data_IF_351420641117
#
_entry.id   IF_351420641117
#
_cell.length_a   1.000
_cell.length_b   1.000
_cell.length_c   1.000
_cell.angle_alpha   90.00
_cell.angle_beta   90.00
_cell.angle_gamma   90.00
#
_symmetry.space_group_name_H-M   'P 1'
#
loop_
_entity.id
_entity.type
_entity.pdbx_description
1 polymer ?
#
# COMPACT_ATOMS: atom_id res chain seq x y z
N UNK A 1 -8.66 8.50 1.13
CA UNK A 1 -8.41 7.92 2.57
C UNK A 1 -8.38 6.15 1.88
N UNK A 2 -7.51 5.68 2.31
CA UNK A 2 -6.94 4.35 1.77
C UNK A 2 -6.81 3.26 3.33
N UNK A 3 -7.19 2.20 3.24
CA UNK A 3 -6.94 0.80 3.67
C UNK A 3 -7.41 0.91 5.37
N UNK A 4 -8.28 0.69 5.76
CA UNK A 4 -8.56 0.50 7.40
C UNK A 4 -8.67 -1.22 7.20
N UNK A 5 -9.80 -1.30 5.79
CA UNK A 5 -10.56 -2.68 6.12
C UNK A 5 -10.22 -4.09 5.59
N UNK A 6 -8.51 -3.66 5.18
CA UNK A 6 -7.82 -5.04 5.24
C UNK A 6 -7.14 -5.28 6.37
N UNK A 7 -7.33 -4.54 7.41
CA UNK A 7 -6.47 -4.75 8.57
C UNK A 7 -6.38 -6.26 9.46
N UNK A 8 -7.52 -6.66 9.16
CA UNK A 8 -8.20 -7.62 10.24
C UNK A 8 -8.29 -7.52 11.60
N UNK A 9 -8.53 -5.98 12.23
CA UNK A 9 -8.77 -5.97 13.43
C UNK A 9 -10.40 -6.56 13.89
N UNK A 10 -10.44 -6.62 14.88
CA UNK A 10 -12.28 -6.58 15.25
C UNK A 10 -12.65 -5.38 15.30
N UNK A 11 -14.02 -5.42 14.39
CA UNK A 11 -14.71 -4.15 14.59
C UNK A 11 -15.40 -3.74 15.88
N UNK A 12 -15.10 -3.83 16.96
CA UNK A 12 -15.90 -3.18 18.03
C UNK A 12 -16.08 -4.39 19.06
N UNK A 13 -15.28 -5.17 19.99
CA UNK A 13 -15.98 -4.99 21.32
C UNK A 13 -14.14 -4.68 22.19
N UNK A 14 -13.90 -3.43 22.67
CA UNK A 14 -13.24 -3.07 23.86
C UNK A 14 -12.53 -1.88 23.45
N UNK A 15 -12.78 -0.45 23.97
CA UNK A 15 -12.58 1.12 23.75
C UNK A 15 -11.29 1.07 22.75
N UNK A 16 -11.71 1.96 22.25
CA UNK A 16 -10.49 2.64 21.19
C UNK A 16 -9.65 3.34 22.33
N UNK A 17 -8.99 3.02 23.46
CA UNK A 17 -7.73 3.48 23.76
C UNK A 17 -6.90 4.10 22.47
N UNK A 18 -7.33 5.35 22.61
CA UNK A 18 -6.53 7.00 21.09
C UNK A 18 -5.24 6.97 21.25
N UNK A 19 -4.89 5.51 22.26
CA UNK A 19 -3.04 5.75 22.62
C UNK A 19 -2.38 4.47 21.98
N UNK A 20 -2.76 3.46 21.63
CA UNK A 20 -2.12 2.50 20.54
C UNK A 20 -2.41 3.13 19.37
N UNK A 21 -1.40 3.70 19.08
CA UNK A 21 -1.05 4.26 17.28
C UNK A 21 -1.35 3.10 16.30
N UNK A 22 -2.05 2.45 16.22
CA UNK A 22 -2.73 1.36 15.43
C UNK A 22 -2.26 1.60 13.68
N UNK A 23 -2.20 0.17 13.09
CA UNK A 23 -1.70 1.07 11.76
C UNK A 23 -2.74 1.30 10.65
N UNK A 24 -4.01 1.71 11.56
CA UNK A 24 -5.21 2.45 11.19
C UNK A 24 -5.02 3.68 10.71
N UNK A 25 -4.18 4.20 11.57
CA UNK A 25 -3.67 5.65 12.33
C UNK A 25 -2.19 6.23 11.82
N UNK A 26 -1.40 5.09 11.07
CA UNK A 26 -0.07 5.67 10.59
C UNK A 26 -0.21 6.42 9.69
N UNK A 27 0.44 7.51 9.42
CA UNK A 27 -0.10 8.51 8.22
C UNK A 27 1.29 8.26 7.21
N UNK A 28 1.85 7.18 7.48
CA UNK A 28 2.89 6.35 6.20
C UNK A 28 1.60 5.98 5.32
N UNK A 29 0.68 5.03 6.12
CA UNK A 29 -0.17 4.54 4.98
C UNK A 29 -1.36 5.04 4.81
N UNK A 30 -1.43 6.47 4.85
CA UNK A 30 -2.47 7.18 4.58
C UNK A 30 -2.50 8.32 3.55
N UNK A 31 -2.96 8.04 2.65
CA UNK A 31 -2.99 8.92 1.59
C UNK A 31 -4.57 9.25 0.53
N UNK A 32 -4.30 10.31 0.04
CA UNK A 32 -5.41 11.07 -0.77
C UNK A 32 -6.08 10.22 -2.16
N UNK A 33 -6.62 9.85 -2.46
CA UNK A 33 -7.70 9.15 -3.79
C UNK A 33 -8.88 9.61 -4.01
N UNK A 34 -9.08 9.44 -5.30
CA UNK A 34 -10.65 9.68 -5.45
C UNK A 34 -11.40 8.34 -4.77
N UNK A 35 -12.44 8.83 -4.81
CA UNK A 35 -13.69 7.76 -4.11
C UNK A 35 -14.07 6.43 -4.83
N UNK A 36 -14.32 6.75 -6.16
CA UNK A 36 -14.11 5.90 -7.26
C UNK A 36 -13.01 4.32 -7.34
N UNK A 37 -11.74 5.16 -6.67
CA UNK A 37 -10.31 4.21 -7.08
C UNK A 37 -10.35 3.77 -5.48
N UNK A 38 -10.89 4.64 -4.27
CA UNK A 38 -11.41 3.65 -3.34
C UNK A 38 -12.29 3.07 -3.37
N UNK A 39 -13.40 2.53 -3.77
CA UNK A 39 -13.93 1.61 -3.72
C UNK A 39 -14.06 0.72 -4.86
N UNK A 40 -13.21 1.22 -5.84
CA UNK A 40 -12.52 -0.13 -6.85
C UNK A 40 -11.40 -0.61 -5.99
N UNK A 41 -10.75 -0.41 -5.16
CA UNK A 41 -9.79 -0.65 -4.37
C UNK A 41 -10.30 -2.26 -3.18
N UNK A 42 -11.41 -1.32 -2.24
CA UNK A 42 -11.82 -2.16 -1.61
C UNK A 42 -11.10 -2.58 -0.21
N UNK A 43 -10.78 -4.12 -0.33
CA UNK A 43 -10.29 -4.95 0.35
C UNK A 43 -9.05 -5.78 -0.53
N UNK A 44 -9.19 -5.49 -1.76
CA UNK A 44 -8.24 -6.04 -2.89
C UNK A 44 -7.00 -6.07 -2.78
N UNK A 45 -6.29 -7.17 -2.98
CA UNK A 45 -4.73 -7.26 -3.17
C UNK A 45 -3.92 -6.58 -3.79
N UNK A 46 -3.08 -6.12 -3.91
CA UNK A 46 -2.14 -5.05 -4.68
C UNK A 46 -0.86 -6.41 -5.71
N UNK A 47 -2.04 -6.07 -7.06
CA UNK A 47 -1.58 -6.85 -8.53
C UNK A 47 -1.32 -6.09 -9.16
N UNK A 48 -0.17 -6.53 -10.68
CA UNK A 48 -0.45 -6.05 -11.54
C UNK A 48 -1.48 -6.27 -12.40
N UNK A 49 -1.55 -5.31 -13.58
CA UNK A 49 -2.33 -5.06 -14.04
C UNK A 49 -2.83 -6.37 -15.48
N UNK A 50 -1.46 -6.62 -15.83
CA UNK A 50 -1.27 -7.63 -16.90
C UNK A 50 -0.48 -9.05 -16.82
N UNK A 51 -0.40 -9.15 -15.90
CA UNK A 51 0.24 -10.46 -14.98
C UNK A 51 -1.16 -11.70 -15.24
N UNK A 52 -0.89 -12.40 -16.43
CA UNK A 52 -1.52 -13.50 -16.58
C UNK A 52 -2.34 -14.69 -15.08
N UNK A 53 -1.25 -14.27 -14.27
CA UNK A 53 -1.83 -14.78 -12.82
C UNK A 53 -3.18 -13.67 -12.02
N UNK A 54 -3.15 -12.49 -12.34
CA UNK A 54 -4.53 -11.61 -12.14
C UNK A 54 -5.07 -11.15 -12.82
N UNK A 55 -4.57 -10.92 -14.47
CA UNK A 55 -5.92 -10.82 -15.24
C UNK A 55 -7.30 -10.88 -15.04
N UNK A 56 -8.04 -10.82 -14.81
CA UNK A 56 -9.65 -11.38 -14.61
C UNK A 56 -9.80 -11.53 -13.15
N UNK A 57 -8.78 -11.76 -12.81
CA UNK A 57 -9.42 -12.57 -11.10
C UNK A 57 -10.03 -11.30 -10.02
N UNK A 58 -11.27 -11.57 -9.89
CA UNK A 58 -11.95 -11.18 -8.75
C UNK A 58 -10.59 -10.88 -7.19
N UNK A 59 -10.72 -10.09 -6.71
CA UNK A 59 -9.45 -9.67 -5.47
C UNK A 59 -8.53 -9.05 -5.89
N UNK A 60 -7.66 -8.35 -6.96
CA UNK A 60 -6.73 -7.49 -7.31
C UNK A 60 -6.93 -6.43 -7.89
N UNK A 61 -6.22 -5.76 -7.36
CA UNK A 61 -6.34 -3.99 -7.73
C UNK A 61 -4.79 -3.59 -7.69
N UNK A 62 -5.29 -2.53 -9.05
CA UNK A 62 -3.75 -1.87 -9.61
C UNK A 62 -4.12 -0.68 -9.17
N UNK A 63 -3.18 0.73 -8.70
CA UNK A 63 -3.20 2.10 -8.27
C UNK A 63 -3.16 2.52 -9.34
N UNK A 64 -2.63 2.61 -10.29
CA UNK A 64 -2.40 3.27 -11.63
C UNK A 64 -3.64 3.27 -12.84
N UNK A 65 -5.07 3.30 -12.46
CA UNK A 65 -6.49 2.62 -12.92
C UNK A 65 -6.34 3.79 -14.14
N UNK A 66 -6.01 3.27 -15.70
CA UNK A 66 -6.01 3.91 -17.00
C UNK A 66 -6.83 4.99 -16.84
N UNK A 67 -6.80 5.85 -17.55
CA UNK A 67 -7.52 7.08 -17.92
C UNK A 67 -7.98 6.92 -18.73
N UNK A 68 -8.69 5.95 -19.04
CA UNK A 68 -9.36 5.55 -20.18
C UNK A 68 -10.94 5.87 -20.20
N UNK A 69 -10.95 5.06 -19.27
CA UNK A 69 -12.83 4.53 -19.02
C UNK A 69 -13.58 5.21 -17.66
N UNK A 70 -13.18 5.64 -16.88
CA UNK A 70 -13.94 6.72 -15.95
C UNK A 70 -13.96 7.23 -14.79
N UNK A 71 -11.98 7.93 -15.10
CA UNK A 71 -11.76 9.13 -14.33
C UNK A 71 -11.49 10.40 -15.07
N UNK A 72 -12.67 10.89 -15.94
CA UNK A 72 -12.41 12.27 -16.56
C UNK A 72 -13.11 13.33 -15.19
N UNK A 73 -12.21 14.57 -15.30
CA UNK A 73 -12.48 15.17 -14.54
C UNK A 73 -11.28 16.41 -13.71
N UNK A 74 -10.89 16.91 -13.01
CA UNK A 74 -9.56 18.26 -12.51
C UNK A 74 -8.41 16.48 -11.99
N UNK A 75 -9.31 15.33 -12.25
CA UNK A 75 -7.92 13.75 -11.58
C UNK A 75 -7.22 13.17 -12.37
N UNK A 76 -7.14 14.02 -13.68
CA UNK A 76 -5.90 13.19 -14.50
C UNK A 76 -4.68 13.05 -13.88
N UNK A 77 -4.67 11.80 -13.56
CA UNK A 77 -3.10 11.32 -12.31
C UNK A 77 -2.25 11.83 -13.45
N UNK A 78 -1.14 12.28 -12.86
CA UNK A 78 0.03 12.60 -13.81
C UNK A 78 1.32 11.55 -12.64
N UNK A 79 1.67 10.90 -12.88
CA UNK A 79 2.33 10.07 -11.65
C UNK A 79 2.44 8.17 -12.03
N UNK A 80 3.59 7.70 -11.63
CA UNK A 80 3.31 6.57 -11.08
C UNK A 80 3.50 6.44 -9.60
N UNK A 81 2.75 5.56 -9.16
CA UNK A 81 2.47 5.32 -7.70
C UNK A 81 2.55 3.88 -7.26
N UNK A 82 3.31 3.18 -7.56
CA UNK A 82 3.72 1.62 -7.93
C UNK A 82 4.63 1.45 -7.44
N UNK A 83 5.73 2.41 -7.27
CA UNK A 83 6.89 2.14 -6.05
C UNK A 83 5.97 2.92 -4.89
N UNK A 84 5.42 4.09 -4.58
CA UNK A 84 5.06 4.56 -3.18
C UNK A 84 3.94 3.55 -2.61
N UNK A 85 3.57 3.17 -3.26
CA UNK A 85 2.77 1.68 -3.18
C UNK A 85 3.63 0.47 -2.55
N UNK A 86 4.21 0.18 -3.25
CA UNK A 86 5.66 -1.03 -2.54
C UNK A 86 5.86 -0.24 -1.77
N UNK A 87 6.37 0.25 -1.21
CA UNK A 87 7.47 0.81 0.09
C UNK A 87 6.44 1.17 0.66
N UNK A 88 4.92 1.80 1.11
CA UNK A 88 4.01 2.13 2.04
C UNK A 88 3.79 0.45 2.48
N UNK A 89 3.62 -0.22 1.71
CA UNK A 89 2.91 -1.86 1.91
C UNK A 89 4.20 -2.48 2.85
N UNK A 90 5.38 -2.49 2.45
CA UNK A 90 6.57 -3.35 2.67
C UNK A 90 7.06 -2.38 3.82
N UNK A 91 6.61 -0.92 4.48
CA UNK A 91 7.08 -0.89 5.49
C UNK A 91 5.82 -1.23 6.90
N UNK A 92 4.00 -1.26 6.18
CA UNK A 92 3.38 -1.77 7.32
C UNK A 92 3.54 -3.34 7.40
N UNK A 93 3.93 -3.85 6.41
CA UNK A 93 4.60 -5.44 7.23
C UNK A 93 5.63 -5.87 7.73
N UNK A 94 6.60 -5.02 7.83
CA UNK A 94 7.86 -4.83 8.92
C UNK A 94 7.00 -4.20 10.18
N UNK A 95 6.56 -2.87 10.21
CA UNK A 95 6.39 -2.74 11.33
C UNK A 95 5.08 -3.32 12.41
N UNK A 96 3.96 -3.83 11.55
CA UNK A 96 2.92 -4.22 12.24
C UNK A 96 2.87 -6.50 11.94
N UNK A 97 3.34 -7.09 13.03
CA UNK A 97 3.30 -7.86 12.64
C UNK A 97 2.00 -9.36 12.28
N UNK A 98 0.99 -8.68 12.12
CA UNK A 98 -0.42 -9.37 11.86
C UNK A 98 -0.46 -8.86 10.42
N UNK A 99 0.66 -8.03 9.44
CA UNK A 99 0.33 -7.44 8.38
C UNK A 99 1.55 -8.50 7.36
N UNK A 100 1.15 -8.90 6.11
CA UNK A 100 1.98 -9.61 5.77
C UNK A 100 2.13 -9.23 3.78
N UNK A 101 3.03 -9.59 3.33
CA UNK A 101 3.17 -9.55 1.95
C UNK A 101 3.69 -11.49 1.50
N UNK A 102 2.77 -12.02 0.53
CA UNK A 102 3.20 -13.45 -0.28
C UNK A 102 2.43 -13.29 -1.40
N UNK A 103 2.92 -14.09 -2.28
CA UNK A 103 2.61 -14.69 -3.30
C UNK A 103 1.36 -15.35 -3.60
N UNK A 104 0.93 -16.61 -2.62
CA UNK A 104 0.31 -17.14 -2.10
C UNK A 104 -0.62 -16.50 -0.89
N UNK A 105 -1.49 -15.39 -1.76
CA UNK A 105 -2.85 -15.00 -0.43
C UNK A 105 -3.57 -16.56 -0.36
N UNK A 106 -3.91 -16.85 0.89
CA UNK A 106 -4.73 -17.76 1.51
C UNK A 106 -5.55 -17.16 2.40
N UNK A 107 -6.99 -17.04 2.11
CA UNK A 107 -8.39 -16.64 2.41
C UNK A 107 -8.20 -16.62 4.08
N UNK A 108 -7.02 -17.17 4.55
CA UNK A 108 -6.81 -16.82 6.15
C UNK A 108 -5.11 -17.10 6.64
N UNK A 109 -5.03 -15.77 7.56
CA UNK A 109 -5.46 -14.39 8.13
C UNK A 109 -5.76 -13.88 7.17
N UNK A 110 -6.76 -12.69 6.38
CA UNK A 110 -7.13 -11.73 5.52
C UNK A 110 -6.00 -10.70 5.62
N UNK A 111 -4.76 -10.96 6.41
CA UNK A 111 -3.98 -9.34 6.24
C UNK A 111 -2.75 -9.59 4.88
N UNK A 112 -2.64 -9.86 3.88
CA UNK A 112 -1.37 -10.13 3.04
C UNK A 112 -2.44 -9.00 2.04
N UNK A 113 -1.36 -7.60 2.38
CA UNK A 113 -1.24 -6.76 1.34
C UNK A 113 -1.41 -6.97 -0.08
N UNK A 114 -1.05 -7.26 -0.65
CA UNK A 114 -0.06 -7.87 -1.76
C UNK A 114 0.70 -8.35 -1.87
N UNK A 115 0.92 -9.26 -3.24
CA UNK A 115 1.34 -10.03 -4.15
C UNK A 115 3.53 -9.70 -3.91
N UNK A 116 4.52 -10.32 -3.41
CA UNK A 116 5.48 -9.90 -3.17
C UNK A 116 6.24 -9.67 -4.24
N UNK A 117 6.08 -10.71 -5.09
CA UNK A 117 6.46 -10.20 -6.83
C UNK A 117 6.62 -9.02 -7.27
N UNK A 118 5.70 -8.74 -7.31
CA UNK A 118 4.61 -7.37 -8.00
C UNK A 118 4.87 -6.02 -7.21
N UNK A 119 4.82 -6.48 -5.81
CA UNK A 119 5.76 -5.36 -4.98
C UNK A 119 6.94 -4.98 -5.29
N UNK A 120 7.98 -6.32 -5.16
CA UNK A 120 9.49 -6.07 -5.80
C UNK A 120 9.62 -5.23 -6.97
N UNK A 121 9.09 -5.67 -7.83
CA UNK A 121 8.80 -5.17 -9.60
C UNK A 121 8.83 -4.23 -9.44
N UNK A 122 7.37 -3.34 -8.56
CA UNK A 122 7.28 -2.03 -8.56
C UNK A 122 8.29 -1.16 -8.00
N UNK A 123 8.63 -1.40 -6.78
CA UNK A 123 9.65 -0.54 -6.16
C UNK A 123 11.26 -0.21 -6.98
N UNK A 124 11.20 -1.52 -7.88
CA UNK A 124 12.04 -1.21 -9.03
C UNK A 124 11.96 -0.52 -10.21
N UNK A 125 10.90 -0.25 -10.61
CA UNK A 125 10.34 0.25 -11.66
C UNK A 125 10.05 1.84 -11.86
N UNK A 126 9.79 2.05 -10.27
CA UNK A 126 9.30 3.11 -10.10
C UNK A 126 10.14 3.83 -8.21
N UNK A 127 10.91 4.27 -8.72
CA UNK A 127 12.58 4.60 -7.46
C UNK A 127 11.72 6.07 -7.22
N UNK A 128 12.34 5.81 -5.96
CA UNK A 128 11.76 6.84 -5.05
C UNK A 128 11.97 8.09 -5.54
N UNK A 129 10.66 8.93 -5.55
CA UNK A 129 11.04 10.96 -6.30
C UNK A 129 11.21 11.64 -4.57
N UNK A 130 11.20 12.85 -5.04
CA UNK A 130 11.40 13.83 -4.36
C UNK A 130 10.46 14.97 -3.45
N UNK A 131 8.79 14.32 -4.11
CA UNK A 131 7.33 14.25 -3.30
C UNK A 131 7.46 13.39 -2.18
N UNK A 132 8.00 11.88 -2.48
CA UNK A 132 7.74 10.58 -1.28
C UNK A 132 8.80 11.44 -0.19
N UNK A 133 10.20 11.60 -0.31
CA UNK A 133 10.96 12.10 0.72
C UNK A 133 10.38 13.17 1.47
N UNK A 134 9.67 14.29 0.73
CA UNK A 134 9.38 15.60 1.39
C UNK A 134 8.10 14.64 2.45
N UNK A 135 7.39 13.91 1.84
CA UNK A 135 6.34 13.12 2.96
C UNK A 135 6.73 12.73 3.94
N UNK A 136 7.77 11.67 3.87
CA UNK A 136 8.67 11.13 4.84
C UNK A 136 9.07 12.27 5.61
N UNK A 137 9.46 12.85 5.65
CA UNK A 137 9.91 14.05 6.41
C UNK A 137 9.09 15.31 6.94
N UNK A 138 8.02 14.77 6.25
CA UNK A 138 6.79 15.82 6.99
C UNK A 138 6.04 14.51 8.05
N UNK A 139 5.87 13.35 7.59
CA UNK A 139 5.36 12.52 8.70
C UNK A 139 5.98 12.31 9.73
N UNK A 140 7.53 12.44 9.84
CA UNK A 140 8.33 12.49 10.49
C UNK A 140 8.62 13.12 11.43
N UNK A 141 8.23 14.86 11.04
CA UNK A 141 8.00 15.79 12.03
C UNK A 141 7.05 15.92 13.15
N UNK A 142 5.94 14.60 12.28
CA UNK A 142 4.55 14.68 13.22
C UNK A 142 4.80 13.36 14.25
N UNK A 143 4.84 12.37 13.29
CA UNK A 143 4.92 11.17 14.39
C UNK A 143 6.16 11.05 14.92
N UNK A 144 7.46 11.17 14.32
CA UNK A 144 8.31 10.65 15.17
C UNK A 144 9.25 9.21 14.20
N UNK A 145 8.47 8.55 13.22
CA UNK A 145 9.07 7.34 12.71
C UNK A 145 9.29 7.92 11.11
N UNK A 146 10.28 7.08 10.72
CA UNK A 146 10.30 7.50 9.00
C UNK A 146 9.92 5.86 8.76
N UNK A 147 9.57 5.95 7.46
CA UNK A 147 9.06 4.93 6.44
C UNK A 147 11.23 4.39 5.87
N UNK A 148 11.76 3.52 6.14
CA UNK A 148 12.80 3.65 5.87
C UNK A 148 13.39 2.98 4.31
N UNK A 149 11.92 2.16 3.64
CA UNK A 149 12.16 1.86 2.12
C UNK A 149 12.41 3.10 1.13
N UNK A 150 11.75 4.52 2.05
CA UNK A 150 11.77 5.85 1.12
C UNK A 150 13.45 6.23 1.00
N UNK A 151 14.12 6.34 2.53
CA UNK A 151 15.49 7.05 2.56
C UNK A 151 16.01 5.99 2.06
N UNK A 152 16.31 4.36 1.63
CA UNK A 152 16.81 3.55 1.81
C UNK A 152 16.18 2.13 0.83
N UNK A 153 15.57 2.36 -0.60
CA UNK A 153 14.67 1.71 -1.07
C UNK A 153 15.65 0.01 -1.01
N UNK A 154 17.11 0.16 -1.14
CA UNK A 154 17.92 -1.30 -1.67
C UNK A 154 17.47 -2.01 -0.54
N UNK A 155 16.73 -1.64 0.83
CA UNK A 155 16.77 -2.25 1.97
C UNK A 155 15.53 -3.52 1.16
N UNK A 156 14.55 -3.28 0.95
CA UNK A 156 13.34 -4.14 -0.06
C UNK A 156 14.37 -5.35 -0.43
N UNK A 157 14.91 -4.97 -1.22
CA UNK A 157 15.53 -6.18 -2.40
C UNK A 157 16.38 -6.99 -0.82
N UNK A 158 17.17 -6.43 -0.27
CA UNK A 158 18.04 -7.33 0.76
C UNK A 158 16.84 -8.04 2.33
N UNK A 159 15.62 -7.35 2.11
CA UNK A 159 14.52 -8.63 2.93
C UNK A 159 14.17 -9.52 2.51
N UNK A 160 13.41 -9.22 1.21
CA UNK A 160 12.63 -10.23 0.90
C UNK A 160 13.24 -10.89 -0.84
N UNK A 161 14.16 -9.79 -1.83
CA UNK A 161 14.52 -10.81 -2.54
C UNK A 161 15.48 -11.74 -2.33
N UNK A 162 14.64 -13.37 -2.25
CA UNK A 162 16.29 -14.25 -2.20
C UNK A 162 16.49 -15.12 -2.88
#
# INVERSE_FOLDING_TARGET
MWAASHLGLPDGEDGHDDREKGAQSDLHNLRVACGSSNNYHSNRYFADQDSAETADKEGYFFPNVDTSDNLSGIHEYQGDWRGDTARIVFYMATMYDNLNVTDTPDDSPANSMGLLFVLLKWNTEDPVDAFERQRNERIFEYQGNRNPFIDHPELVNKIWNK
#
